data_IF_417083055233
#
_entry.id   IF_417083055233
#
_cell.length_a   1.000
_cell.length_b   1.000
_cell.length_c   1.000
_cell.angle_alpha   90.00
_cell.angle_beta   90.00
_cell.angle_gamma   90.00
#
_symmetry.space_group_name_H-M   'P 1'
#
loop_
_entity.id
_entity.type
_entity.pdbx_description
1 polymer ?
#
# COMPACT_ATOMS: atom_id res chain seq x y z
N UNK A 1 2.72 -0.95 26.37
CA UNK A 1 2.65 -2.40 25.87
C UNK A 1 3.63 -2.54 25.03
N UNK A 2 4.65 -3.22 25.40
CA UNK A 2 5.69 -3.56 24.50
C UNK A 2 5.27 -4.56 23.18
N UNK A 3 4.71 -3.70 22.33
CA UNK A 3 4.35 -4.54 20.92
C UNK A 3 5.47 -4.37 20.25
N UNK A 4 5.97 -5.77 20.78
CA UNK A 4 7.22 -6.70 19.51
C UNK A 4 6.80 -6.40 18.10
N UNK A 5 5.79 -6.09 17.26
CA UNK A 5 5.40 -5.92 16.39
C UNK A 5 6.34 -5.61 14.79
N UNK A 6 6.87 -4.58 15.81
CA UNK A 6 7.89 -3.92 14.83
C UNK A 6 9.33 -4.45 14.51
N UNK A 7 9.96 -5.13 15.72
CA UNK A 7 11.08 -6.27 15.20
C UNK A 7 10.85 -7.34 14.79
N UNK A 8 9.53 -7.91 15.25
CA UNK A 8 9.24 -9.21 14.36
C UNK A 8 8.90 -8.88 12.62
N UNK A 9 7.80 -7.50 12.64
CA UNK A 9 8.00 -7.20 11.11
C UNK A 9 9.44 -6.85 10.20
N UNK A 10 9.99 -6.19 10.75
CA UNK A 10 11.37 -5.69 10.06
C UNK A 10 12.44 -7.10 10.17
N UNK A 11 12.53 -8.32 10.55
CA UNK A 11 13.15 -9.21 10.32
C UNK A 11 12.48 -10.29 9.52
N UNK A 12 10.97 -10.15 8.93
CA UNK A 12 9.96 -10.68 7.89
C UNK A 12 10.67 -9.81 6.72
N UNK A 13 10.05 -8.56 6.69
CA UNK A 13 10.75 -7.92 5.34
C UNK A 13 11.32 -7.81 4.70
N UNK A 14 12.96 -8.16 4.99
CA UNK A 14 13.90 -8.29 4.34
C UNK A 14 14.09 -9.68 3.45
N UNK A 15 12.60 -10.21 3.38
CA UNK A 15 12.66 -11.23 2.39
C UNK A 15 12.30 -10.76 0.87
N UNK A 16 11.22 -9.84 1.62
CA UNK A 16 10.03 -9.39 0.32
C UNK A 16 10.22 -7.97 -0.22
N UNK A 17 11.70 -6.98 -0.03
CA UNK A 17 11.55 -5.86 -0.60
C UNK A 17 13.26 -5.42 -1.23
N UNK A 18 13.46 -4.69 -2.41
CA UNK A 18 14.58 -3.92 -3.09
C UNK A 18 15.23 -3.80 -1.84
N UNK A 19 16.94 -3.01 -1.81
CA UNK A 19 17.61 -2.32 -0.79
C UNK A 19 16.49 -1.42 -0.49
N UNK A 20 17.12 -0.98 0.87
CA UNK A 20 15.94 0.29 1.37
C UNK A 20 16.91 0.47 2.63
N UNK A 21 17.21 2.01 3.15
CA UNK A 21 17.49 2.18 4.29
C UNK A 21 16.64 1.71 5.37
N UNK A 22 17.47 2.14 6.32
CA UNK A 22 16.49 1.60 7.85
C UNK A 22 15.62 2.53 8.21
N UNK A 23 13.97 2.07 8.50
CA UNK A 23 13.39 2.95 9.22
C UNK A 23 13.13 3.23 10.50
N UNK A 24 12.48 4.70 10.90
CA UNK A 24 12.38 5.17 12.54
C UNK A 24 11.79 3.72 13.11
N UNK A 25 12.26 3.41 13.93
CA UNK A 25 11.53 2.67 15.21
C UNK A 25 10.51 3.29 16.17
N UNK A 26 10.50 4.50 16.13
CA UNK A 26 9.87 5.51 17.06
C UNK A 26 8.88 6.57 15.58
N UNK A 27 7.98 5.97 16.26
CA UNK A 27 6.35 7.19 15.88
C UNK A 27 6.74 8.62 15.94
N UNK A 28 6.78 8.88 15.09
CA UNK A 28 7.28 10.28 13.97
C UNK A 28 5.55 10.88 15.34
N UNK A 29 5.52 12.15 15.74
CA UNK A 29 4.63 13.14 16.19
C UNK A 29 3.66 13.68 15.16
N UNK A 30 3.28 13.47 14.04
CA UNK A 30 2.77 13.38 13.10
C UNK A 30 1.51 12.49 12.89
N UNK A 31 1.89 10.97 14.22
CA UNK A 31 1.13 10.26 14.02
C UNK A 31 0.28 9.90 15.08
N UNK A 32 -1.14 10.47 15.12
CA UNK A 32 -2.09 9.95 15.98
C UNK A 32 -2.99 9.00 15.87
N UNK A 33 -2.27 7.86 16.41
CA UNK A 33 -3.22 6.12 16.59
C UNK A 33 -4.18 6.34 17.32
N UNK A 34 -5.35 5.62 16.61
CA UNK A 34 -6.28 5.96 17.21
C UNK A 34 -7.56 4.32 17.52
N UNK A 35 -8.49 3.66 18.16
CA UNK A 35 -9.04 2.42 17.81
C UNK A 35 -10.18 3.15 17.08
N UNK A 36 -10.45 1.58 16.32
CA UNK A 36 -11.77 2.28 15.32
C UNK A 36 -12.65 1.12 16.28
N UNK A 37 -13.69 1.69 15.93
CA UNK A 37 -14.96 1.24 16.63
C UNK A 37 -15.17 -0.21 16.94
N UNK A 38 -14.67 -1.19 16.12
CA UNK A 38 -14.03 -2.35 15.62
C UNK A 38 -12.93 -3.51 16.35
N UNK A 39 -12.51 -2.45 17.09
CA UNK A 39 -11.22 -2.58 17.77
C UNK A 39 -10.43 -2.18 17.96
N UNK A 40 -10.11 -2.44 16.22
CA UNK A 40 -8.80 -2.65 14.88
C UNK A 40 -7.83 -1.29 15.34
N UNK A 41 -6.97 -0.75 15.16
CA UNK A 41 -6.17 0.02 15.03
C UNK A 41 -6.19 0.99 13.97
N UNK A 42 -6.40 2.14 13.93
CA UNK A 42 -6.28 3.24 12.86
C UNK A 42 -5.54 4.52 13.00
N UNK A 43 -5.16 5.12 11.86
CA UNK A 43 -4.48 6.58 12.56
C UNK A 43 -4.52 7.29 11.65
N UNK A 44 -4.58 9.12 11.60
CA UNK A 44 -4.18 10.24 11.26
C UNK A 44 -3.22 10.33 10.97
N UNK A 45 -2.40 10.54 9.78
CA UNK A 45 -1.16 11.20 9.33
C UNK A 45 -1.40 12.64 9.46
N UNK A 46 -1.22 13.80 10.33
CA UNK A 46 -1.75 14.98 10.10
C UNK A 46 -3.02 15.16 10.39
N UNK A 47 -3.49 15.86 9.46
CA UNK A 47 -5.21 15.83 9.42
C UNK A 47 -5.86 14.59 8.18
N UNK A 48 -4.97 13.49 8.17
CA UNK A 48 -5.52 12.91 7.04
C UNK A 48 -5.91 11.40 7.64
N UNK A 49 -7.07 11.53 8.01
CA UNK A 49 -7.46 9.91 8.43
C UNK A 49 -7.16 8.67 7.58
N UNK A 50 -6.14 7.89 7.59
CA UNK A 50 -5.51 6.57 7.03
C UNK A 50 -7.04 5.45 6.60
N UNK A 51 -7.46 5.35 8.02
CA UNK A 51 -8.53 3.89 7.80
C UNK A 51 -9.56 4.04 8.64
N UNK A 52 -10.38 3.79 7.75
CA UNK A 52 -11.91 4.30 8.63
C UNK A 52 -12.14 3.64 10.01
N UNK A 53 -12.63 4.74 10.82
CA UNK A 53 -12.66 4.57 12.53
C UNK A 53 -13.58 3.99 12.56
N UNK A 54 -14.86 3.33 11.82
CA UNK A 54 -15.73 1.88 12.32
C UNK A 54 -15.25 0.80 11.85
N UNK A 55 -14.27 0.43 11.09
CA UNK A 55 -14.24 -0.75 10.71
C UNK A 55 -13.26 -1.03 9.51
N UNK A 56 -11.86 -0.81 9.48
CA UNK A 56 -10.84 -0.98 8.94
C UNK A 56 -10.66 -2.16 7.91
N UNK A 57 -11.14 -3.44 8.53
CA UNK A 57 -10.98 -4.38 7.79
C UNK A 57 -12.45 -4.55 6.74
N UNK A 58 -12.93 -3.89 7.17
CA UNK A 58 -14.47 -4.05 6.22
C UNK A 58 -14.28 -2.99 4.99
N UNK A 59 -13.55 -2.13 5.08
CA UNK A 59 -12.85 -0.62 4.28
C UNK A 59 -12.23 -1.98 3.37
N UNK A 60 -11.63 -2.68 3.75
CA UNK A 60 -10.27 -3.08 3.09
C UNK A 60 -10.84 -4.27 1.74
N UNK A 61 -12.13 -5.16 2.72
CA UNK A 61 -12.58 -6.18 2.03
C UNK A 61 -13.15 -5.41 0.42
N UNK A 62 -13.80 -4.21 0.85
CA UNK A 62 -14.51 -3.39 -0.35
C UNK A 62 -13.69 -2.52 -1.15
N UNK A 63 -12.38 -2.65 -0.94
CA UNK A 63 -11.20 -2.26 -1.42
C UNK A 63 -11.07 -3.36 -2.53
N UNK A 64 -10.38 -4.29 -2.14
CA UNK A 64 -10.10 -5.41 -2.62
C UNK A 64 -11.47 -6.06 -3.50
N UNK A 65 -13.05 -5.78 -3.28
CA UNK A 65 -14.05 -6.66 -3.99
C UNK A 65 -14.28 -6.67 -5.79
N UNK A 66 -13.45 -5.70 -6.24
CA UNK A 66 -13.78 -6.20 -8.02
C UNK A 66 -12.29 -6.68 -8.46
N UNK A 67 -11.06 -6.88 -7.77
CA UNK A 67 -10.27 -7.51 -8.41
C UNK A 67 -10.54 -9.23 -8.71
N UNK A 68 -9.91 -10.12 -9.81
CA UNK A 68 -9.69 -11.21 -10.14
C UNK A 68 -8.98 -11.76 -9.52
N UNK A 69 -9.17 -13.53 -9.49
CA UNK A 69 -8.32 -14.37 -9.18
C UNK A 69 -7.24 -13.83 -10.28
N UNK A 70 -6.14 -14.46 -9.80
CA UNK A 70 -4.73 -14.10 -11.04
C UNK A 70 -3.97 -13.14 -10.63
N UNK A 71 -4.84 -12.00 -10.57
CA UNK A 71 -4.70 -10.72 -10.75
C UNK A 71 -3.50 -10.25 -10.73
N UNK A 72 -2.34 -9.33 -11.42
CA UNK A 72 -1.02 -9.10 -10.34
C UNK A 72 -1.75 -7.19 -10.34
N UNK A 73 -1.19 -7.08 -8.88
CA UNK A 73 -2.26 -5.44 -8.47
C UNK A 73 -0.38 -5.13 -8.18
N UNK A 74 -0.45 -3.87 -8.61
CA UNK A 74 0.28 -2.77 -8.07
C UNK A 74 -0.56 -1.60 -7.27
N UNK A 75 -0.30 -1.57 -6.09
CA UNK A 75 -1.01 -0.53 -5.09
C UNK A 75 0.05 0.60 -4.80
N UNK A 76 -0.45 1.39 -5.14
CA UNK A 76 0.38 2.59 -4.38
C UNK A 76 -0.33 3.11 -3.19
N UNK A 77 0.41 3.46 -2.04
CA UNK A 77 -0.17 3.32 -0.11
C UNK A 77 0.00 1.66 0.46
N UNK A 78 0.51 1.31 1.35
CA UNK A 78 0.59 0.54 2.47
C UNK A 78 -0.43 0.84 3.61
N UNK A 79 -0.61 1.99 3.99
CA UNK A 79 -1.23 2.17 5.02
C UNK A 79 -0.86 1.49 5.90
N UNK A 80 -1.67 1.13 6.87
CA UNK A 80 -1.78 0.42 7.85
C UNK A 80 -1.78 -1.33 7.49
N UNK A 81 -1.84 -1.98 5.89
CA UNK A 81 -1.62 -2.96 5.48
C UNK A 81 -3.19 -3.93 5.47
N UNK A 82 -4.52 -3.37 5.83
CA UNK A 82 -5.38 -4.15 5.99
C UNK A 82 -6.13 -4.63 4.69
N UNK A 83 -6.04 -3.39 3.62
CA UNK A 83 -6.74 -3.46 2.02
C UNK A 83 -5.25 -4.49 1.68
N UNK A 84 -3.83 -4.87 1.68
CA UNK A 84 -2.62 -5.86 1.22
C UNK A 84 -3.72 -7.62 1.62
N UNK A 85 -3.96 -7.66 3.34
CA UNK A 85 -4.52 -8.71 3.76
C UNK A 85 -5.53 -9.10 2.53
N UNK A 86 -6.97 -8.13 2.31
CA UNK A 86 -7.83 -8.42 1.45
C UNK A 86 -7.68 -8.67 -0.27
N UNK A 87 -6.66 -8.19 -0.32
CA UNK A 87 -6.02 -8.01 -1.75
C UNK A 87 -5.32 -9.68 -2.00
N UNK A 88 -4.23 -10.13 -1.13
CA UNK A 88 -3.93 -11.57 -1.11
C UNK A 88 -4.94 -12.70 -0.98
N UNK A 89 -5.82 -12.29 -0.48
CA UNK A 89 -6.81 -13.17 -0.32
C UNK A 89 -7.83 -13.43 -1.39
N UNK A 90 -8.19 -11.81 -1.81
CA UNK A 90 -8.99 -11.91 -3.28
C UNK A 90 -8.12 -12.53 -4.66
N UNK A 91 -6.83 -11.91 -4.67
CA UNK A 91 -6.12 -12.67 -6.00
C UNK A 91 -5.43 -13.81 -5.68
N UNK A 92 -6.36 -14.56 -4.67
CA UNK A 92 -5.64 -16.27 -4.81
C UNK A 92 -3.93 -16.62 -5.58
N UNK A 93 -3.58 -17.57 -5.31
CA UNK A 93 -2.11 -18.31 -5.08
C UNK A 93 -1.32 -17.75 -6.59
N UNK A 94 -2.58 -17.97 -7.75
CA UNK A 94 -1.81 -17.58 -9.16
C UNK A 94 -1.19 -15.73 -8.93
N UNK A 95 -1.79 -14.89 -7.97
CA UNK A 95 -1.62 -13.62 -8.10
C UNK A 95 -0.29 -12.86 -7.54
N UNK A 96 -0.24 -12.01 -7.75
CA UNK A 96 0.79 -11.08 -7.56
C UNK A 96 0.44 -9.55 -6.99
N UNK A 97 1.34 -9.14 -5.59
CA UNK A 97 0.73 -7.82 -4.80
C UNK A 97 1.93 -7.52 -4.86
N UNK A 98 2.66 -5.81 -5.65
CA UNK A 98 3.03 -4.88 -5.72
C UNK A 98 2.90 -3.77 -4.87
N UNK A 99 3.71 -3.29 -3.43
CA UNK A 99 3.03 -2.33 -2.53
C UNK A 99 3.73 -1.16 -2.41
N UNK A 100 3.81 -0.22 -2.50
CA UNK A 100 4.68 1.17 -2.43
C UNK A 100 4.31 1.87 -1.47
N UNK A 101 5.17 2.53 -0.98
CA UNK A 101 5.09 3.13 0.17
C UNK A 101 6.07 4.28 0.60
N UNK A 102 6.07 5.63 -0.08
CA UNK A 102 6.88 6.15 0.16
C UNK A 102 7.20 7.08 1.44
N UNK A 103 6.35 7.28 2.34
CA UNK A 103 5.91 8.21 3.90
C UNK A 103 6.70 7.24 4.66
N UNK A 104 7.85 7.04 4.97
CA UNK A 104 8.35 6.34 6.08
C UNK A 104 7.45 6.21 7.75
N UNK A 105 7.21 7.18 7.97
CA UNK A 105 6.12 7.89 9.05
C UNK A 105 5.17 6.63 8.95
N UNK A 106 4.05 6.63 8.02
CA UNK A 106 3.29 5.63 7.88
C UNK A 106 3.88 4.03 7.84
N UNK A 107 4.69 4.04 7.52
CA UNK A 107 5.27 2.43 6.97
C UNK A 107 5.71 2.06 8.62
N UNK A 108 6.45 3.33 9.15
CA UNK A 108 6.71 2.53 10.79
C UNK A 108 5.43 2.42 11.32
N UNK A 109 4.22 3.05 11.00
CA UNK A 109 3.06 2.73 12.26
C UNK A 109 2.60 1.68 11.67
N UNK A 110 3.10 1.13 10.13
CA UNK A 110 1.67 -0.11 9.86
C UNK A 110 2.72 -1.56 10.61
N UNK A 111 4.64 -1.09 10.85
CA UNK A 111 4.95 -2.28 10.99
C UNK A 111 4.97 -2.43 12.93
N UNK A 112 4.77 -1.17 13.32
CA UNK A 112 4.69 -0.79 14.86
C UNK A 112 3.21 -1.58 15.35
N UNK A 113 2.44 -1.12 14.91
CA UNK A 113 0.87 -1.11 15.19
C UNK A 113 -0.02 -2.58 15.02
N UNK A 114 0.61 -3.24 13.70
CA UNK A 114 0.00 -4.64 13.13
C UNK A 114 0.77 -5.56 13.36
N UNK A 115 1.03 -6.98 12.98
CA UNK A 115 1.03 -7.96 12.87
C UNK A 115 1.37 -7.78 11.67
N UNK A 116 2.31 -7.49 10.45
CA UNK A 116 2.70 -7.40 9.01
C UNK A 116 3.16 -8.74 8.54
N UNK A 117 3.91 -9.93 9.64
CA UNK A 117 4.60 -11.19 9.13
C UNK A 117 3.86 -12.03 8.24
N UNK A 118 2.40 -12.47 8.07
CA UNK A 118 1.46 -13.14 7.41
C UNK A 118 1.59 -12.08 5.91
N UNK A 119 1.09 -10.93 5.46
CA UNK A 119 1.89 -10.39 4.01
C UNK A 119 3.31 -10.64 4.13
N UNK A 120 4.06 -9.93 4.59
CA UNK A 120 6.11 -10.56 4.64
C UNK A 120 6.17 -11.92 4.17
N UNK A 121 5.65 -13.07 4.72
CA UNK A 121 6.14 -14.19 4.62
C UNK A 121 5.24 -14.91 3.06
N UNK A 122 4.18 -14.17 2.45
CA UNK A 122 3.59 -14.36 1.16
C UNK A 122 4.54 -14.05 -0.26
N UNK A 123 5.03 -15.28 -0.85
CA UNK A 123 5.69 -14.83 -2.27
C UNK A 123 5.23 -14.10 -2.92
N UNK A 124 4.01 -13.99 -2.77
CA UNK A 124 3.32 -13.35 -3.90
C UNK A 124 3.59 -11.81 -3.94
N UNK A 125 3.76 -11.75 -2.44
CA UNK A 125 4.02 -10.26 -2.32
C UNK A 125 5.35 -9.14 -2.57
N UNK A 126 5.44 -7.70 -2.32
CA UNK A 126 6.94 -7.23 -2.56
C UNK A 126 6.62 -6.21 -2.47
N UNK A 127 7.28 -5.20 -1.33
CA UNK A 127 7.21 -3.73 -0.87
C UNK A 127 8.45 -3.10 -1.82
N UNK A 128 7.70 -2.34 -1.87
CA UNK A 128 8.88 -0.93 -2.14
C UNK A 128 9.06 0.10 -1.55
N UNK A 129 10.12 0.38 -1.33
CA UNK A 129 10.01 2.30 -0.09
C UNK A 129 11.66 2.22 0.22
N UNK A 130 11.43 4.11 0.41
CA UNK A 130 12.77 4.68 0.04
C UNK A 130 12.89 5.75 0.48
N UNK A 131 13.97 6.22 0.70
CA UNK A 131 13.99 8.18 1.04
C UNK A 131 14.19 8.60 -0.41
N UNK A 132 14.70 8.13 -1.29
CA UNK A 132 15.78 8.11 -2.27
C UNK A 132 14.25 7.83 -4.03
N UNK A 133 14.06 9.40 -4.68
CA UNK A 133 12.99 9.13 -5.36
C UNK A 133 13.76 8.23 -6.73
N UNK A 134 15.31 8.34 -7.16
CA UNK A 134 15.94 7.69 -8.12
C UNK A 134 15.78 6.58 -7.94
N UNK A 135 16.21 6.02 -6.69
CA UNK A 135 16.30 4.55 -6.49
C UNK A 135 14.73 4.17 -6.34
N UNK A 136 13.82 4.49 -5.75
CA UNK A 136 12.64 3.85 -6.00
C UNK A 136 12.09 4.08 -6.97
N UNK A 137 12.21 5.19 -7.93
CA UNK A 137 11.44 4.98 -9.34
C UNK A 137 12.37 3.38 -10.41
N UNK A 138 13.42 3.56 -10.15
CA UNK A 138 13.84 2.46 -10.99
C UNK A 138 13.65 0.85 -10.37
N UNK A 139 13.43 1.04 -9.43
CA UNK A 139 12.87 -0.23 -8.16
C UNK A 139 11.77 -0.55 -8.46
N UNK A 140 10.36 0.71 -9.21
CA UNK A 140 9.16 0.49 -9.45
C UNK A 140 9.42 0.02 -11.06
N UNK A 141 10.13 0.39 -11.25
CA UNK A 141 10.53 0.37 -12.76
C UNK A 141 10.52 -0.94 -13.23
N UNK A 142 11.75 -1.86 -12.92
CA UNK A 142 12.04 -3.06 -12.53
C UNK A 142 11.39 -4.21 -12.49
N UNK A 143 10.17 -3.78 -11.00
CA UNK A 143 9.59 -4.53 -10.51
C UNK A 143 8.45 -4.78 -11.63
N UNK A 144 7.43 -3.85 -11.81
CA UNK A 144 6.68 -3.27 -12.80
C UNK A 144 6.85 -3.87 -14.32
N UNK A 145 8.42 -3.99 -14.80
CA UNK A 145 8.47 -4.79 -15.98
C UNK A 145 8.36 -6.59 -15.84
N UNK A 146 8.54 -7.21 -14.55
CA UNK A 146 8.70 -8.71 -14.06
C UNK A 146 7.46 -8.63 -14.00
N UNK A 147 6.17 -8.10 -13.13
CA UNK A 147 4.74 -7.98 -13.11
C UNK A 147 4.38 -8.24 -14.59
N UNK A 148 4.35 -7.40 -15.24
CA UNK A 148 3.48 -7.29 -16.83
C UNK A 148 4.35 -7.96 -17.44
N UNK A 149 5.34 -8.29 -17.97
CA UNK A 149 5.57 -9.43 -18.36
C UNK A 149 4.36 -10.31 -19.91
N UNK A 150 3.94 -11.33 -19.61
CA UNK A 150 3.28 -11.76 -20.87
C UNK A 150 1.32 -11.92 -19.74
N UNK A 151 1.80 -11.13 -18.52
CA UNK A 151 0.19 -10.94 -17.61
C UNK A 151 0.13 -9.62 -18.20
N UNK A 152 0.08 -8.66 -19.12
CA UNK A 152 -0.43 -7.37 -19.18
C UNK A 152 -1.70 -7.37 -18.92
N UNK A 153 -2.79 -7.71 -19.47
CA UNK A 153 -3.95 -8.02 -19.20
C UNK A 153 -4.29 -7.81 -17.93
N UNK A 154 -3.74 -8.47 -17.18
CA UNK A 154 -4.16 -8.88 -15.73
C UNK A 154 -3.77 -7.96 -14.80
N UNK A 155 -3.03 -7.12 -15.19
CA UNK A 155 -2.32 -5.80 -14.48
C UNK A 155 -3.66 -5.11 -13.99
N UNK A 156 -3.71 -4.79 -12.48
CA UNK A 156 -4.56 -3.84 -12.10
C UNK A 156 -3.47 -2.56 -11.05
N UNK A 157 -3.97 -1.26 -11.07
CA UNK A 157 -3.32 -0.61 -10.47
C UNK A 157 -4.34 0.52 -9.63
N UNK A 158 -4.12 0.20 -8.22
CA UNK A 158 -4.72 0.62 -7.08
C UNK A 158 -3.92 1.92 -6.49
N UNK A 159 -5.04 2.65 -5.56
CA UNK A 159 -4.37 4.05 -5.34
C UNK A 159 -5.29 3.79 -3.78
N UNK A 160 -4.36 3.56 -2.56
CA UNK A 160 -4.97 3.60 -1.16
C UNK A 160 -4.99 5.33 -0.97
N UNK A 161 -6.26 5.82 -1.77
CA UNK A 161 -6.27 7.19 -1.61
C UNK A 161 -5.65 8.23 0.07
N UNK A 162 -6.00 7.63 1.20
CA UNK A 162 -5.40 8.25 2.06
C UNK A 162 -3.66 8.43 2.13
N UNK A 163 -3.06 7.49 1.85
CA UNK A 163 -1.79 7.40 1.51
C UNK A 163 -1.42 8.36 0.18
N UNK A 164 -2.06 8.40 -0.57
CA UNK A 164 -1.85 8.77 -1.74
C UNK A 164 -1.24 10.66 -1.24
N UNK A 165 -2.18 11.20 -0.70
CA UNK A 165 -2.10 12.48 -0.11
C UNK A 165 -0.95 12.92 1.00
N UNK A 166 -0.41 12.05 1.23
CA UNK A 166 0.94 11.47 2.43
C UNK A 166 2.20 11.48 1.59
N UNK A 167 2.27 11.44 0.41
CA UNK A 167 3.60 11.51 -0.38
C UNK A 167 4.11 12.28 -0.02
N UNK A 168 5.67 12.38 0.89
CA UNK A 168 6.58 12.97 0.66
C UNK A 168 6.95 14.07 -0.21
N UNK A 169 7.31 15.58 -0.08
CA UNK A 169 7.49 16.40 -0.71
C UNK A 169 8.68 16.12 -1.49
N UNK A 170 9.46 15.60 -1.05
CA UNK A 170 11.02 14.24 -1.61
C UNK A 170 10.56 13.92 -2.43
N UNK A 171 9.55 13.91 -2.94
CA UNK A 171 8.87 12.47 -4.12
C UNK A 171 8.18 13.37 -5.19
N UNK A 172 8.80 14.19 -5.82
CA UNK A 172 8.18 15.38 -6.56
C UNK A 172 7.65 14.53 -7.80
N UNK A 173 8.72 13.67 -8.67
CA UNK A 173 8.10 13.59 -9.89
C UNK A 173 7.80 12.10 -9.86
N UNK A 174 7.85 11.24 -9.19
CA UNK A 174 7.18 10.07 -8.52
C UNK A 174 5.38 10.59 -8.80
N UNK A 175 5.22 11.24 -7.35
CA UNK A 175 3.90 12.08 -7.17
C UNK A 175 3.03 12.47 -8.34
N UNK A 176 4.35 13.30 -9.38
CA UNK A 176 3.46 13.37 -10.65
C UNK A 176 3.31 12.49 -11.57
N UNK A 177 4.08 11.69 -11.79
CA UNK A 177 3.88 10.31 -12.82
C UNK A 177 2.18 9.16 -11.95
N UNK A 178 2.79 9.79 -10.74
CA UNK A 178 1.07 8.52 -10.14
C UNK A 178 -0.32 9.40 -9.87
N UNK A 179 -0.32 10.65 -10.30
CA UNK A 179 -1.19 11.65 -10.14
C UNK A 179 -1.87 11.19 -11.81
N UNK A 180 -0.35 11.42 -12.47
CA UNK A 180 -1.14 11.39 -14.34
C UNK A 180 -1.79 9.61 -14.12
N UNK A 181 -1.42 8.62 -13.58
CA UNK A 181 -1.71 7.22 -13.57
C UNK A 181 -3.29 7.00 -13.06
N UNK A 182 -3.48 8.30 -12.18
CA UNK A 182 -4.55 8.05 -11.55
C UNK A 182 -5.73 8.91 -12.35
N UNK A 183 -5.37 9.88 -13.10
CA UNK A 183 -6.53 10.51 -13.72
C UNK A 183 -6.46 9.97 -15.01
N UNK A 184 -5.80 9.06 -15.56
CA UNK A 184 -5.84 8.38 -16.71
C UNK A 184 -7.21 7.00 -16.57
N UNK A 185 -6.74 6.51 -15.27
CA UNK A 185 -8.04 5.56 -14.61
C UNK A 185 -9.18 5.71 -14.45
N UNK A 186 -9.40 7.48 -13.75
CA UNK A 186 -10.74 7.69 -13.47
C UNK A 186 -11.28 8.49 -14.55
N UNK A 187 -10.34 8.56 -15.98
CA UNK A 187 -11.07 9.07 -17.32
C UNK A 187 -12.36 7.93 -17.17
N UNK A 188 -12.26 6.83 -17.92
CA UNK A 188 -13.28 5.88 -18.44
C UNK A 188 -14.49 5.98 -17.56
N UNK A 189 -14.30 5.86 -16.11
CA UNK A 189 -15.45 5.99 -14.77
C UNK A 189 -15.99 7.25 -14.98
N UNK A 190 -15.50 8.29 -15.59
CA UNK A 190 -16.39 9.59 -15.31
C UNK A 190 -17.04 9.43 -16.28
N UNK A 191 -16.81 9.18 -17.82
CA UNK A 191 -17.86 9.06 -18.93
C UNK A 191 -18.68 7.70 -18.99
N UNK A 192 -18.55 6.69 -18.02
CA UNK A 192 -19.04 5.86 -18.36
C UNK A 192 -20.51 6.09 -17.17
N UNK A 193 -20.41 6.65 -16.84
CA UNK A 193 -21.77 7.54 -15.43
C UNK A 193 -22.42 8.58 -16.17
N UNK A 194 -21.81 9.23 -17.28
CA UNK A 194 -22.55 10.18 -18.04
C UNK A 194 -23.13 9.65 -19.11
N UNK A 195 -23.13 8.43 -19.71
CA UNK A 195 -23.70 7.83 -20.95
C UNK A 195 -24.86 6.75 -19.95
N UNK A 196 -25.09 6.68 -18.70
CA UNK A 196 -25.83 6.17 -17.76
C UNK A 196 -27.53 7.20 -17.01
N UNK A 197 -27.08 8.43 -17.43
CA UNK A 197 -28.02 9.58 -17.21
C UNK A 197 -28.50 9.95 -17.89
#
# INVERSE_FOLDING_TARGET
MDNHFFERNIKTLKTSVSPSEGLPEILSEKISVMTASSGQPTLRFENILLHSIYDPEKEARRFAEKLQVGARVCLYGFGLGYHLDAILDKIGPDGYLLAIELNPDILTAALTLRDQTGIFEDRRFHLIYGPDEAEVSREISHEMERITGDHADQLEVFFHAPSFKCIPSTFPSLTNALEVLLLERRFPAMFGNLEKA
#
